data_IF_073023456784
#
_entry.id   IF_073023456784
#
_cell.length_a   1.000
_cell.length_b   1.000
_cell.length_c   1.000
_cell.angle_alpha   90.00
_cell.angle_beta   90.00
_cell.angle_gamma   90.00
#
_symmetry.space_group_name_H-M   'P 1'
#
loop_
_entity.id
_entity.type
_entity.pdbx_description
1 polymer ?
#
# COMPACT_ATOMS: atom_id res chain seq x y z
N UNK A 1 -10.32 9.50 -11.72
CA UNK A 1 -9.35 8.42 -11.31
C UNK A 1 -9.00 8.70 -9.95
N UNK A 2 -8.79 7.06 -9.65
CA UNK A 2 -8.43 6.97 -8.35
C UNK A 2 -6.89 6.96 -8.38
N UNK A 3 -5.60 7.43 -7.65
CA UNK A 3 -4.53 7.47 -7.50
C UNK A 3 -3.95 6.28 -6.21
N UNK A 4 -2.99 5.63 -7.10
CA UNK A 4 -2.98 4.37 -7.09
C UNK A 4 -0.98 4.38 -6.34
N UNK A 5 -0.57 4.57 -5.43
CA UNK A 5 0.76 4.96 -4.94
C UNK A 5 1.25 2.86 -4.87
N UNK A 6 2.64 2.72 -5.59
CA UNK A 6 3.09 1.75 -5.63
C UNK A 6 4.18 1.28 -4.56
N UNK A 7 4.48 0.92 -2.82
CA UNK A 7 5.86 0.50 -2.74
C UNK A 7 6.31 -0.55 -2.68
N UNK A 8 8.01 -0.45 -2.72
CA UNK A 8 8.69 -1.85 -2.62
C UNK A 8 9.62 -1.69 -2.45
N UNK A 9 10.34 -2.17 -1.66
CA UNK A 9 12.18 -2.22 -1.40
C UNK A 9 12.41 -2.61 -3.12
N UNK A 10 14.08 -2.41 -3.22
CA UNK A 10 14.92 -2.52 -4.27
C UNK A 10 14.71 -3.28 -5.36
N UNK A 11 14.68 -4.57 -4.53
CA UNK A 11 14.66 -6.19 -4.96
C UNK A 11 13.15 -5.98 -5.15
N UNK A 12 12.52 -5.48 -4.57
CA UNK A 12 11.00 -6.13 -5.18
C UNK A 12 10.28 -5.09 -6.50
N UNK A 13 11.22 -3.95 -7.25
CA UNK A 13 10.70 -3.44 -8.28
C UNK A 13 10.18 -4.41 -9.66
N UNK A 14 11.22 -4.99 -9.86
CA UNK A 14 10.28 -6.23 -10.61
C UNK A 14 8.83 -6.87 -10.57
N UNK A 15 8.60 -6.55 -9.79
CA UNK A 15 7.26 -6.96 -9.25
C UNK A 15 6.36 -5.69 -9.27
N UNK A 16 6.96 -5.10 -8.64
CA UNK A 16 6.28 -3.27 -8.65
C UNK A 16 5.99 -3.07 -9.76
N UNK A 17 6.92 -3.24 -11.08
CA UNK A 17 7.18 -2.73 -12.23
C UNK A 17 5.39 -3.57 -13.12
N UNK A 18 5.89 -4.58 -13.14
CA UNK A 18 4.40 -5.93 -13.59
C UNK A 18 3.55 -5.39 -12.93
N UNK A 19 3.32 -4.91 -11.67
CA UNK A 19 1.94 -4.79 -11.09
C UNK A 19 0.98 -3.37 -11.53
N UNK A 20 2.43 -2.52 -11.74
CA UNK A 20 1.80 -0.63 -12.01
C UNK A 20 1.64 -0.89 -13.94
N UNK A 21 2.45 -1.72 -14.53
CA UNK A 21 2.20 -1.93 -16.11
C UNK A 21 0.56 -2.48 -16.27
N UNK A 22 0.11 -3.26 -15.58
CA UNK A 22 -1.44 -3.80 -15.10
C UNK A 22 -2.28 -2.93 -15.14
N UNK A 23 -1.83 -2.27 -13.91
CA UNK A 23 -2.84 -1.37 -13.09
C UNK A 23 -3.00 -0.03 -14.04
N UNK A 24 -2.10 0.24 -14.65
CA UNK A 24 -1.82 1.31 -15.42
C UNK A 24 -2.81 1.44 -16.29
N UNK A 25 -3.11 0.30 -16.95
CA UNK A 25 -3.68 -0.34 -18.68
C UNK A 25 -5.41 0.34 -18.39
N UNK A 26 -5.77 0.49 -16.79
CA UNK A 26 -7.29 1.00 -16.56
C UNK A 26 -7.39 2.13 -16.40
N UNK A 27 -8.16 2.72 -17.40
CA UNK A 27 -8.36 4.35 -17.12
C UNK A 27 -8.73 5.12 -16.54
N UNK A 28 -9.11 4.34 -15.16
CA UNK A 28 -10.25 4.78 -13.96
C UNK A 28 -9.02 5.28 -12.70
N UNK A 29 -7.66 4.51 -13.33
CA UNK A 29 -6.86 4.81 -12.46
C UNK A 29 -5.33 5.53 -12.63
N UNK A 30 -4.72 6.15 -12.05
CA UNK A 30 -3.22 6.47 -11.90
C UNK A 30 -2.20 5.89 -11.14
N UNK A 31 -1.24 5.04 -11.57
CA UNK A 31 -0.40 4.62 -10.73
C UNK A 31 0.68 5.23 -10.87
N UNK A 32 1.42 5.49 -9.75
CA UNK A 32 2.53 5.98 -9.46
C UNK A 32 3.44 4.73 -8.24
N UNK A 33 4.69 4.19 -8.96
CA UNK A 33 5.48 4.10 -8.37
C UNK A 33 6.48 4.52 -7.58
N UNK A 34 6.63 4.02 -6.33
CA UNK A 34 7.73 4.83 -5.96
C UNK A 34 8.95 5.12 -6.61
N UNK A 35 9.80 4.70 -7.21
CA UNK A 35 10.79 4.83 -7.92
C UNK A 35 10.94 5.49 -9.01
N UNK A 36 9.70 5.85 -9.67
CA UNK A 36 9.45 6.89 -10.43
C UNK A 36 9.50 8.23 -10.31
N UNK A 37 9.76 8.41 -8.98
CA UNK A 37 9.36 9.80 -8.24
C UNK A 37 10.72 10.36 -7.96
N UNK A 38 10.69 11.60 -8.46
CA UNK A 38 11.79 12.49 -8.42
C UNK A 38 10.84 13.31 -7.49
N UNK A 39 10.05 13.16 -5.88
CA UNK A 39 9.09 13.71 -5.10
C UNK A 39 10.05 13.51 -3.87
N UNK A 40 10.97 13.06 -3.61
CA UNK A 40 11.96 13.05 -2.47
C UNK A 40 12.80 14.38 -2.96
N UNK A 41 12.06 15.81 -2.58
CA UNK A 41 12.84 16.73 -2.84
C UNK A 41 13.70 16.62 -1.58
N UNK A 42 14.90 17.35 -1.84
CA UNK A 42 16.44 17.27 -1.51
C UNK A 42 16.43 18.11 -0.16
N UNK A 43 15.09 19.08 0.50
CA UNK A 43 14.99 19.78 1.39
C UNK A 43 13.73 19.31 2.51
N UNK A 44 13.42 17.89 2.49
CA UNK A 44 12.34 17.38 3.56
C UNK A 44 13.01 16.29 3.46
N UNK A 45 12.11 16.23 4.84
CA UNK A 45 12.62 14.54 5.54
C UNK A 45 11.99 14.33 4.80
N UNK A 46 12.43 12.60 4.84
CA UNK A 46 11.87 11.64 4.02
C UNK A 46 10.16 11.02 4.51
N UNK A 47 9.98 11.56 5.88
CA UNK A 47 8.42 11.36 6.53
C UNK A 47 7.75 12.28 6.03
N UNK A 48 7.98 13.72 5.76
CA UNK A 48 7.92 14.32 5.29
C UNK A 48 7.15 14.32 3.36
N UNK A 49 8.01 13.63 2.86
CA UNK A 49 7.78 13.19 1.55
C UNK A 49 6.41 12.19 1.39
N UNK A 50 6.40 11.13 2.39
CA UNK A 50 5.73 10.39 2.46
C UNK A 50 3.89 10.75 2.94
N UNK A 51 4.21 11.46 3.95
CA UNK A 51 3.09 12.18 4.08
C UNK A 51 2.02 13.00 3.08
N UNK A 52 3.08 13.89 2.30
CA UNK A 52 2.49 14.60 1.07
C UNK A 52 1.96 13.07 -0.23
N UNK A 53 2.81 12.39 0.01
CA UNK A 53 2.70 11.39 -0.79
C UNK A 53 0.53 10.33 -0.26
N UNK A 54 0.98 9.87 0.94
CA UNK A 54 -0.58 10.08 1.42
C UNK A 54 -1.40 10.78 1.31
N UNK A 55 -0.89 11.90 1.19
CA UNK A 55 -2.32 12.92 0.91
C UNK A 55 -2.77 13.17 -0.98
N UNK A 56 -1.46 12.70 -1.68
CA UNK A 56 -2.31 12.79 -2.70
C UNK A 56 -2.79 10.94 -3.92
N UNK A 57 -3.12 10.36 -2.82
CA UNK A 57 -3.01 9.06 -3.06
C UNK A 57 -4.32 8.73 -2.51
N UNK A 58 -4.79 7.67 -2.73
CA UNK A 58 -6.26 7.00 -2.73
C UNK A 58 -5.90 5.67 -2.29
N UNK A 59 -5.24 5.33 -2.14
CA UNK A 59 -4.52 3.45 -1.92
C UNK A 59 -3.67 3.40 -2.29
N UNK A 60 -2.77 2.26 -1.43
CA UNK A 60 -1.56 1.87 -2.22
C UNK A 60 -1.42 0.30 -2.07
N UNK A 61 -0.60 0.18 -2.81
CA UNK A 61 -0.09 -1.54 -3.29
C UNK A 61 1.50 -1.60 -2.61
N UNK A 62 1.70 -2.59 -1.70
CA UNK A 62 2.64 -2.22 -1.44
C UNK A 62 3.44 -4.29 -1.26
N UNK A 63 4.90 -4.18 -2.24
CA UNK A 63 5.23 -5.36 -2.30
C UNK A 63 5.95 -5.65 -1.46
N UNK A 64 6.11 -6.66 -0.11
CA UNK A 64 6.42 -7.61 0.64
C UNK A 64 7.56 -8.80 -0.07
N UNK A 65 9.03 -8.43 -0.19
CA UNK A 65 10.04 -9.09 -0.55
C UNK A 65 10.89 -9.50 0.83
N UNK A 66 11.03 -11.09 0.39
CA UNK A 66 12.00 -11.30 1.83
C UNK A 66 13.37 -10.95 1.61
N UNK A 67 13.73 -9.33 1.62
CA UNK A 67 15.01 -9.21 1.35
C UNK A 67 15.74 -8.82 2.72
N UNK A 68 15.50 -8.30 3.62
CA UNK A 68 16.02 -8.21 4.84
C UNK A 68 16.08 -9.63 5.58
N UNK A 69 17.27 -9.80 6.56
CA UNK A 69 17.21 -10.78 7.32
C UNK A 69 17.48 -10.35 8.98
N UNK A 70 16.39 -10.79 10.01
CA UNK A 70 16.44 -10.43 11.36
C UNK A 70 16.92 -11.49 11.86
N UNK A 71 17.60 -11.61 13.47
CA UNK A 71 17.84 -13.05 14.29
C UNK A 71 17.06 -12.62 14.98
N UNK A 72 16.05 -13.70 15.05
CA UNK A 72 14.56 -13.33 16.31
C UNK A 72 15.24 -14.70 16.91
N UNK A 73 15.21 -14.75 18.70
CA UNK A 73 15.38 -16.02 19.38
C UNK A 73 16.43 -17.09 18.91
N UNK A 74 17.55 -16.61 18.28
CA UNK A 74 18.69 -16.80 17.53
C UNK A 74 18.66 -17.77 16.92
N UNK A 75 17.09 -17.47 15.88
CA UNK A 75 17.54 -17.58 14.23
C UNK A 75 17.21 -16.83 13.39
N UNK A 76 18.65 -17.06 12.25
CA UNK A 76 18.20 -16.05 11.30
C UNK A 76 16.86 -16.45 11.06
N UNK A 77 16.12 -15.19 10.67
CA UNK A 77 14.83 -15.10 9.36
C UNK A 77 14.74 -14.31 8.44
N UNK A 78 14.08 -14.63 7.15
CA UNK A 78 14.29 -13.04 6.68
C UNK A 78 12.86 -12.93 6.61
N UNK A 79 12.93 -11.53 6.29
CA UNK A 79 11.80 -10.67 7.01
C UNK A 79 11.52 -9.99 5.25
N UNK A 80 10.46 -9.08 5.18
CA UNK A 80 10.32 -7.62 4.72
C UNK A 80 10.96 -6.49 4.85
N UNK A 81 11.27 -6.04 3.98
CA UNK A 81 12.10 -4.48 4.66
C UNK A 81 10.88 -3.15 5.40
N UNK A 82 12.19 -3.38 6.85
CA UNK A 82 11.30 -2.31 7.63
C UNK A 82 10.50 -1.10 6.80
N UNK A 83 10.79 -0.34 6.07
CA UNK A 83 10.59 0.79 6.05
C UNK A 83 8.96 0.70 4.75
N UNK A 84 9.19 -0.46 4.20
CA UNK A 84 7.87 -0.79 3.10
C UNK A 84 6.71 -1.27 4.21
N UNK A 85 7.09 -2.01 5.87
CA UNK A 85 6.15 -2.54 6.42
C UNK A 85 5.37 -0.97 7.02
N UNK A 86 6.16 -0.02 7.54
CA UNK A 86 6.21 0.81 8.10
C UNK A 86 5.28 2.21 6.78
N UNK A 87 5.20 1.85 5.71
CA UNK A 87 4.82 2.45 4.80
C UNK A 87 3.28 2.38 4.88
N UNK A 88 3.19 0.69 4.58
CA UNK A 88 1.93 -0.21 4.18
C UNK A 88 0.99 0.47 5.39
N UNK A 89 1.91 0.63 6.63
CA UNK A 89 1.14 0.61 8.32
C UNK A 89 0.41 2.34 8.42
N UNK A 90 1.50 3.36 7.59
CA UNK A 90 0.73 4.22 7.39
C UNK A 90 -0.15 5.36 6.43
N UNK A 91 -0.12 4.43 5.27
CA UNK A 91 -1.69 3.88 4.41
C UNK A 91 -2.63 3.86 5.19
N UNK A 92 -2.66 2.24 5.71
CA UNK A 92 -3.54 1.97 6.94
C UNK A 92 -4.11 2.54 7.50
N UNK A 93 -3.36 3.32 8.20
CA UNK A 93 -4.22 4.39 9.17
C UNK A 93 -4.53 5.57 8.49
N UNK A 94 -4.11 5.80 7.80
CA UNK A 94 -4.66 7.27 6.29
C UNK A 94 -6.12 6.73 6.09
N UNK A 95 -6.13 5.73 5.24
CA UNK A 95 -6.85 5.19 3.87
C UNK A 95 -7.99 4.17 4.57
N UNK A 96 -7.23 3.76 5.83
CA UNK A 96 -8.20 2.39 5.94
C UNK A 96 -7.33 0.84 5.24
N UNK A 97 -8.09 0.08 6.43
CA UNK A 97 -7.08 -1.11 5.47
C UNK A 97 -7.83 -1.90 4.33
N UNK A 98 -8.84 -1.41 3.97
CA UNK A 98 -9.16 -1.78 2.51
C UNK A 98 -8.45 -1.48 1.38
N UNK A 99 -7.84 0.06 1.41
CA UNK A 99 -7.36 0.65 0.94
C UNK A 99 -5.67 0.78 0.79
N UNK A 100 -5.20 -0.25 1.27
CA UNK A 100 -3.69 -0.88 1.50
C UNK A 100 -3.37 -1.98 1.20
N UNK A 101 -2.83 -2.71 0.36
CA UNK A 101 -3.33 -3.76 -0.11
C UNK A 101 -1.42 -4.53 -0.27
N UNK A 102 -1.33 -5.51 0.63
CA UNK A 102 -0.22 -6.60 0.75
C UNK A 102 -0.20 -7.42 -0.35
N UNK A 103 1.31 -7.36 -1.21
CA UNK A 103 1.17 -8.21 -2.43
C UNK A 103 2.72 -8.89 -1.68
N UNK A 104 2.51 -10.47 -1.68
CA UNK A 104 3.69 -10.70 -1.07
C UNK A 104 3.80 -12.45 -1.83
N UNK A 105 4.66 -13.03 -2.00
CA UNK A 105 5.49 -14.60 -2.41
C UNK A 105 4.35 -15.47 -1.35
N UNK A 106 4.59 -16.60 -2.54
CA UNK A 106 4.00 -17.61 -1.99
C UNK A 106 4.89 -18.31 -1.61
N UNK A 107 4.96 -19.49 -0.41
CA UNK A 107 5.54 -20.32 0.18
C UNK A 107 6.68 -19.43 1.38
N UNK A 108 6.54 -17.82 1.38
CA UNK A 108 6.79 -17.43 2.86
C UNK A 108 6.27 -18.08 4.41
N UNK A 109 6.82 -18.30 4.98
CA UNK A 109 6.20 -18.58 6.42
C UNK A 109 5.46 -17.42 7.18
N UNK A 110 4.31 -17.98 7.85
CA UNK A 110 3.38 -16.81 8.51
C UNK A 110 4.35 -15.68 9.67
N UNK A 111 5.26 -16.33 10.06
CA UNK A 111 5.88 -15.51 10.45
C UNK A 111 6.72 -14.59 10.59
N UNK A 112 6.44 -14.52 9.31
CA UNK A 112 7.25 -13.16 7.98
C UNK A 112 6.71 -11.80 8.42
N UNK A 113 5.27 -11.82 8.65
CA UNK A 113 4.70 -10.78 8.39
C UNK A 113 4.10 -10.59 9.83
N UNK A 114 4.32 -9.25 10.34
CA UNK A 114 3.59 -9.42 11.53
C UNK A 114 2.76 -9.61 12.20
N UNK A 115 2.20 -10.00 12.98
CA UNK A 115 1.16 -10.99 13.69
C UNK A 115 0.19 -9.88 13.38
N UNK A 116 0.27 -8.07 13.51
CA UNK A 116 -0.89 -7.93 13.66
C UNK A 116 -1.64 -7.30 12.24
N UNK A 117 -0.86 -7.39 11.13
CA UNK A 117 -1.10 -7.58 9.49
C UNK A 117 -1.97 -8.61 9.30
N UNK A 118 -2.03 -10.06 10.41
CA UNK A 118 -2.13 -11.71 9.53
C UNK A 118 -3.48 -11.18 9.57
N UNK A 119 -4.58 -11.71 8.70
CA UNK A 119 -5.79 -11.25 8.34
C UNK A 119 -5.96 -10.23 7.70
N UNK A 120 -5.01 -8.85 6.96
CA UNK A 120 -5.12 -7.91 5.92
C UNK A 120 -5.21 -8.62 4.72
N UNK A 121 -5.84 -8.28 3.73
CA UNK A 121 -5.76 -8.50 2.50
C UNK A 121 -4.28 -8.53 1.80
N UNK A 122 -3.72 -9.61 2.32
CA UNK A 122 -2.61 -10.21 1.56
C UNK A 122 -3.08 -11.06 -0.03
N UNK A 123 -2.64 -10.17 -0.86
CA UNK A 123 -2.17 -11.34 -1.93
C UNK A 123 -1.10 -11.56 -2.88
N UNK A 124 -1.53 -13.03 -2.75
CA UNK A 124 0.50 -13.88 -2.90
C UNK A 124 0.43 -13.95 -4.51
N UNK A 125 1.76 -13.98 -4.96
CA UNK A 125 2.12 -14.58 -6.34
C UNK A 125 2.85 -15.80 -6.18
N UNK A 126 3.40 -16.12 -7.59
CA UNK A 126 4.49 -16.97 -7.30
C UNK A 126 5.42 -16.34 -7.81
N UNK A 127 6.77 -16.65 -6.83
CA UNK A 127 7.89 -16.18 -7.37
C UNK A 127 8.78 -16.22 -8.91
N UNK A 128 8.52 -17.36 -9.28
CA UNK A 128 8.92 -18.07 -10.14
C UNK A 128 9.02 -17.14 -11.76
N UNK A 129 10.02 -16.61 -11.75
CA UNK A 129 10.18 -15.86 -13.16
C UNK A 129 9.09 -15.93 -14.65
N UNK A 130 8.82 -17.30 -14.75
CA UNK A 130 8.80 -17.84 -15.87
C UNK A 130 6.69 -17.57 -15.82
N UNK A 131 6.62 -17.21 -14.65
CA UNK A 131 4.76 -17.19 -14.33
C UNK A 131 4.69 -16.03 -13.67
N UNK A 132 5.33 -14.79 -13.85
CA UNK A 132 5.51 -13.81 -12.95
C UNK A 132 4.00 -12.70 -13.85
N UNK A 133 4.12 -12.74 -14.81
CA UNK A 133 2.79 -12.00 -16.11
C UNK A 133 1.30 -12.81 -15.41
N UNK A 134 1.25 -13.98 -15.21
CA UNK A 134 0.30 -14.25 -15.05
C UNK A 134 0.13 -14.35 -13.26
N UNK A 135 1.08 -14.48 -12.63
CA UNK A 135 0.65 -14.23 -10.95
C UNK A 135 0.67 -12.67 -10.48
N UNK A 136 0.93 -11.69 -11.68
CA UNK A 136 0.71 -10.33 -11.21
C UNK A 136 -0.78 -10.23 -11.77
N UNK A 137 -1.28 -10.68 -12.75
CA UNK A 137 -2.31 -10.67 -13.37
C UNK A 137 -3.44 -10.68 -12.48
N UNK A 138 -3.41 -12.07 -11.90
CA UNK A 138 -4.25 -12.40 -10.55
C UNK A 138 -4.10 -11.45 -9.48
N UNK A 139 -3.10 -10.83 -9.05
CA UNK A 139 -3.15 -10.02 -8.05
C UNK A 139 -3.80 -8.77 -8.20
N UNK A 140 -3.53 -8.07 -9.33
CA UNK A 140 -4.18 -6.84 -10.09
C UNK A 140 -5.52 -6.94 -10.45
N UNK A 141 -5.90 -8.32 -10.85
CA UNK A 141 -7.39 -8.78 -10.58
C UNK A 141 -8.38 -8.64 -9.41
N UNK A 142 -7.46 -9.43 -8.48
CA UNK A 142 -8.02 -8.92 -7.03
C UNK A 142 -8.33 -7.71 -6.44
N UNK A 143 -7.38 -7.01 -6.81
CA UNK A 143 -7.18 -5.50 -6.04
C UNK A 143 -8.62 -4.85 -7.06
N UNK A 144 -8.60 -4.65 -7.74
CA UNK A 144 -9.59 -4.28 -9.26
C UNK A 144 -10.88 -4.79 -8.59
N UNK A 145 -11.37 -5.98 -8.45
CA UNK A 145 -12.76 -6.95 -7.93
C UNK A 145 -13.00 -6.22 -6.54
N UNK A 146 -11.93 -5.73 -5.25
CA UNK A 146 -11.84 -5.77 -4.52
C UNK A 146 -12.15 -3.91 -4.17
N UNK A 147 -11.76 -2.62 -5.10
CA UNK A 147 -12.12 -1.82 -4.84
C UNK A 147 -13.65 -1.39 -6.09
N UNK A 148 -14.02 -2.59 -6.96
CA UNK A 148 -15.33 -2.60 -7.65
C UNK A 148 -16.50 -3.13 -6.41
N UNK A 149 -16.03 -3.65 -5.25
CA UNK A 149 -16.66 -4.26 -4.63
C UNK A 149 -16.77 -2.79 -3.66
N UNK A 150 -16.09 -2.29 -3.23
CA UNK A 150 -16.28 -1.42 -2.32
C UNK A 150 -17.12 0.11 -3.28
N UNK A 151 -17.06 0.35 -4.27
CA UNK A 151 -17.48 1.31 -4.85
C UNK A 151 -19.17 1.28 -4.78
N UNK A 152 -19.93 -0.22 -4.59
CA UNK A 152 -21.25 -1.04 -4.39
C UNK A 152 -21.44 -1.07 -2.87
N UNK A 153 -20.40 -0.71 -2.06
CA UNK A 153 -20.68 -0.96 -0.55
C UNK A 153 -21.34 0.59 0.06
N UNK A 154 -22.10 0.83 0.50
CA UNK A 154 -21.89 2.29 1.14
C UNK A 154 -21.64 2.62 2.36
N UNK A 155 -20.07 1.72 3.18
CA UNK A 155 -19.61 1.72 4.38
C UNK A 155 -19.08 3.41 4.67
N UNK A 156 -18.52 3.27 3.16
CA UNK A 156 -17.84 4.70 3.25
C UNK A 156 -18.73 5.99 3.94
N UNK A 157 -20.08 5.51 3.31
CA UNK A 157 -21.10 6.29 3.84
C UNK A 157 -21.50 6.54 5.47
N UNK A 158 -21.32 5.34 5.74
CA UNK A 158 -21.68 5.08 7.17
C UNK A 158 -19.69 5.56 8.01
N UNK A 159 -18.91 5.41 7.31
CA UNK A 159 -17.77 5.85 7.93
C UNK A 159 -17.15 7.12 7.56
N UNK A 160 -17.72 7.81 6.43
CA UNK A 160 -17.50 9.30 6.71
C UNK A 160 -18.80 10.16 7.75
N UNK A 161 -20.17 9.49 7.68
CA UNK A 161 -21.04 10.07 8.74
C UNK A 161 -20.02 9.79 10.09
N UNK A 162 -19.80 8.99 10.45
CA UNK A 162 -18.98 8.36 11.81
C UNK A 162 -17.60 9.27 11.89
N UNK A 163 -16.77 9.56 11.00
CA UNK A 163 -16.02 10.39 11.01
C UNK A 163 -16.34 11.66 10.60
N UNK A 164 -17.07 12.43 9.83
CA UNK A 164 -17.31 13.26 9.38
C UNK A 164 -17.70 14.36 10.87
N UNK A 165 -18.21 14.35 12.11
CA UNK A 165 -18.16 14.89 12.74
C UNK A 165 -16.49 15.29 13.39
N UNK A 166 -15.05 14.35 13.25
CA UNK A 166 -13.83 14.65 13.51
C UNK A 166 -13.70 15.48 12.77
N UNK A 167 -13.96 15.16 11.46
CA UNK A 167 -12.69 15.99 9.99
C UNK A 167 -13.74 17.60 10.13
N UNK A 168 -15.18 17.68 10.48
CA UNK A 168 -15.91 19.10 10.46
C UNK A 168 -14.93 19.62 11.61
N UNK A 169 -14.97 19.20 12.85
CA UNK A 169 -14.13 19.53 13.78
C UNK A 169 -13.47 20.36 13.79
N UNK A 170 -12.31 19.37 12.85
CA UNK A 170 -11.15 19.60 12.77
C UNK A 170 -10.42 20.59 11.62
N UNK A 171 -11.58 20.96 10.84
CA UNK A 171 -11.53 22.01 9.43
C UNK A 171 -11.91 23.29 10.42
N UNK A 172 -13.68 23.35 11.14
CA UNK A 172 -13.57 24.33 11.82
C UNK A 172 -12.60 24.68 12.85
N UNK A 173 -11.76 24.04 13.38
CA UNK A 173 -10.97 24.40 14.54
C UNK A 173 -9.73 25.45 13.91
N UNK A 174 -9.05 24.47 12.63
CA UNK A 174 -8.06 25.08 11.44
C UNK A 174 -8.50 26.60 11.21
N UNK A 175 -10.34 26.82 10.60
CA UNK A 175 -10.56 28.30 10.47
C UNK A 175 -10.78 29.14 11.63
N UNK A 176 -11.04 28.40 12.92
CA UNK A 176 -10.62 29.34 13.82
C UNK A 176 -9.16 30.25 14.57
N UNK A 177 -8.34 29.12 14.32
CA UNK A 177 -6.62 29.84 14.45
C UNK A 177 -6.24 30.78 13.30
N UNK A 178 -7.43 30.57 12.55
CA UNK A 178 -6.95 31.25 11.04
C UNK A 178 -7.65 32.95 11.21
N UNK A 179 -7.64 33.08 12.43
CA UNK A 179 -8.95 34.37 12.46
C UNK A 179 -8.19 35.14 13.72
#
# INVERSE_FOLDING_TARGET
RERVFIGSSSEGIPVAEAIHKELDAHSELVVEPWYKKSKFKLSRSYLDSLMGILDDHDLGVFVLSPDDSKTMRHKRMRTPRDNVVFELGLFMGRHGCGRAFMVTQKGVPDSWIPSDLKGIHAVSYDPKPQHRAQAVSQVCETILEQLAGERSYTWLTEWRSRSGVYHEQLILSKRAVAN
#
